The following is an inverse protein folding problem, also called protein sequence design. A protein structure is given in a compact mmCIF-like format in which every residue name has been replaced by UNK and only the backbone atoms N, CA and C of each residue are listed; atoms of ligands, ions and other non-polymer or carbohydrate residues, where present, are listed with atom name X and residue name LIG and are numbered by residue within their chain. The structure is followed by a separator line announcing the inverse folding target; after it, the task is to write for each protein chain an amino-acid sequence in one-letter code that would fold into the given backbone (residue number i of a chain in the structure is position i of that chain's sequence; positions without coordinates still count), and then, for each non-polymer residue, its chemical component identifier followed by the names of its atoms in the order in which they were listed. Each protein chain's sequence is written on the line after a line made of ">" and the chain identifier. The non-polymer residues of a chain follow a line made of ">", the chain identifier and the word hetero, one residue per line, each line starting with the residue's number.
data_IF_079155229759
#
_entry.id   IF_079155229759
#
_cell.length_a   1.000
_cell.length_b   1.000
_cell.length_c   1.000
_cell.angle_alpha   90.00
_cell.angle_beta   90.00
_cell.angle_gamma   90.00
#
_symmetry.space_group_name_H-M   'P 1'
#
loop_
_entity.id
_entity.type
_entity.pdbx_description
1 polymer ?
#
# COMPACT_ATOMS: atom_id res chain seq x y z
N UNK A 1 38.09 -6.08 28.91
CA UNK A 1 38.06 -5.59 27.03
C UNK A 1 37.33 -5.12 26.53
N UNK A 2 37.16 -3.74 26.24
CA UNK A 2 35.78 -3.16 26.26
C UNK A 2 35.63 -3.42 24.88
N UNK A 3 34.33 -3.58 24.97
CA UNK A 3 33.33 -4.04 23.35
C UNK A 3 33.11 -2.41 22.92
N UNK A 4 34.32 -2.08 21.62
CA UNK A 4 33.99 -0.64 20.86
C UNK A 4 32.89 -1.26 20.32
N UNK A 5 31.76 -0.09 20.36
CA UNK A 5 30.58 -0.05 19.40
C UNK A 5 30.90 -0.47 17.86
N UNK A 6 30.32 -1.24 16.98
CA UNK A 6 30.73 -0.79 15.48
C UNK A 6 30.07 0.29 15.69
N UNK A 7 31.03 0.98 14.94
CA UNK A 7 30.43 2.18 13.59
C UNK A 7 29.31 1.47 12.72
N UNK A 8 28.26 2.23 12.84
CA UNK A 8 27.23 1.60 11.60
C UNK A 8 28.20 2.60 10.53
N UNK A 9 28.20 1.96 9.35
CA UNK A 9 29.41 2.14 8.24
C UNK A 9 28.10 3.13 7.79
N UNK A 10 28.38 4.56 7.84
CA UNK A 10 27.74 5.37 6.82
C UNK A 10 28.24 5.55 5.41
N UNK A 11 27.35 4.20 5.02
CA UNK A 11 27.15 4.37 3.28
C UNK A 11 26.95 5.69 3.05
N UNK A 12 27.32 6.21 1.90
CA UNK A 12 27.50 7.88 1.22
C UNK A 12 25.76 7.46 0.33
N UNK A 13 25.14 9.02 1.06
CA UNK A 13 23.70 8.65 0.57
C UNK A 13 23.29 8.10 -0.54
N UNK A 14 22.05 6.91 -0.85
CA UNK A 14 21.93 6.58 -2.15
C UNK A 14 21.74 7.75 -2.95
N UNK A 15 22.12 7.86 -4.24
CA UNK A 15 21.49 9.04 -5.46
C UNK A 15 20.34 8.84 -5.19
N UNK A 16 19.64 10.23 -5.23
CA UNK A 16 17.64 9.70 -5.57
C UNK A 16 17.39 11.01 -6.48
N UNK A 17 16.83 10.36 -7.21
CA UNK A 17 15.45 11.15 -8.14
C UNK A 17 14.00 11.20 -7.79
N UNK A 18 13.77 12.70 -7.89
CA UNK A 18 12.53 12.83 -7.05
C UNK A 18 12.16 11.85 -5.65
N UNK A 19 13.33 11.53 -4.54
CA UNK A 19 13.10 10.89 -3.48
C UNK A 19 13.14 9.52 -3.83
N UNK A 20 13.13 8.95 -5.21
CA UNK A 20 13.19 7.76 -5.42
C UNK A 20 14.65 6.89 -5.39
N UNK A 21 14.82 6.06 -4.46
CA UNK A 21 16.09 5.55 -4.77
C UNK A 21 16.76 5.07 -6.05
N UNK A 22 17.36 5.59 -7.10
CA UNK A 22 17.96 5.34 -7.86
C UNK A 22 18.06 4.14 -8.77
N UNK A 23 18.74 2.78 -7.69
CA UNK A 23 18.93 1.62 -8.17
C UNK A 23 17.49 0.98 -7.68
N UNK A 24 16.08 1.40 -7.41
CA UNK A 24 14.88 0.91 -7.41
C UNK A 24 13.69 1.60 -8.90
N UNK A 25 14.29 2.19 -9.00
CA UNK A 25 13.19 2.94 -10.22
C UNK A 25 12.38 2.52 -11.07
N UNK A 26 13.08 1.04 -11.37
CA UNK A 26 12.70 0.15 -12.96
C UNK A 26 11.64 -0.75 -11.89
N UNK A 27 11.70 -1.15 -10.64
CA UNK A 27 11.11 -1.53 -10.08
C UNK A 27 9.12 -0.86 -9.24
N UNK A 28 9.43 0.44 -9.68
CA UNK A 28 8.28 1.41 -9.79
C UNK A 28 7.57 1.11 -11.45
N UNK A 29 8.34 1.03 -12.20
CA UNK A 29 8.17 0.63 -13.78
C UNK A 29 7.22 -0.55 -13.78
N UNK A 30 7.92 -1.40 -13.43
CA UNK A 30 7.87 -2.96 -13.10
C UNK A 30 6.30 -2.92 -12.34
N UNK A 31 6.25 -2.25 -10.98
CA UNK A 31 5.26 -2.43 -10.53
C UNK A 31 3.77 -1.05 -11.60
N UNK A 32 3.97 -0.03 -11.84
CA UNK A 32 3.20 0.20 -12.83
C UNK A 32 2.44 -0.77 -14.09
N UNK A 33 3.63 -1.40 -14.58
CA UNK A 33 3.15 -2.31 -15.05
C UNK A 33 2.16 -3.47 -15.05
N UNK A 34 2.94 -4.33 -14.13
CA UNK A 34 1.83 -5.13 -13.47
C UNK A 34 0.40 -4.74 -12.97
N UNK A 35 0.49 -3.29 -12.28
CA UNK A 35 -1.14 -2.78 -11.61
C UNK A 35 -1.48 -3.01 -13.08
N UNK A 36 -0.97 -2.09 -14.32
CA UNK A 36 -1.90 -1.95 -15.36
C UNK A 36 -2.63 -3.54 -15.78
N UNK A 37 -1.70 -4.14 -15.74
CA UNK A 37 -2.09 -5.63 -16.57
C UNK A 37 -3.30 -6.13 -15.04
N UNK A 38 -3.16 -6.12 -14.47
CA UNK A 38 -4.10 -6.77 -13.01
C UNK A 38 -5.34 -6.14 -13.20
N UNK A 39 -5.27 -4.07 -13.29
CA UNK A 39 -6.37 -3.62 -13.68
C UNK A 39 -7.42 -3.53 -14.57
N UNK A 40 -7.01 -4.57 -16.12
CA UNK A 40 -7.32 -4.82 -17.08
C UNK A 40 -8.62 -5.59 -16.39
N UNK A 41 -8.34 -6.50 -15.84
CA UNK A 41 -9.88 -7.11 -15.15
C UNK A 41 -11.26 -6.37 -14.20
N UNK A 42 -10.99 -5.84 -13.64
CA UNK A 42 -11.32 -5.15 -12.15
C UNK A 42 -12.44 -4.40 -13.04
N UNK A 43 -13.08 -4.06 -14.04
CA UNK A 43 -14.17 -3.49 -14.57
C UNK A 43 -14.90 -4.13 -15.44
N UNK A 44 -14.77 -5.56 -15.74
CA UNK A 44 -15.59 -6.12 -16.79
C UNK A 44 -15.89 -7.72 -16.50
N UNK A 45 -14.90 -8.31 -16.07
CA UNK A 45 -14.40 -9.50 -16.29
C UNK A 45 -15.68 -9.98 -14.96
N UNK A 46 -16.45 -9.70 -13.58
CA UNK A 46 -17.25 -9.88 -13.54
C UNK A 46 -18.75 -10.30 -14.40
N UNK A 47 -18.56 -9.29 -15.47
CA UNK A 47 -19.82 -9.12 -16.50
C UNK A 47 -19.42 -10.24 -17.40
N UNK A 48 -18.33 -10.10 -17.66
CA UNK A 48 -17.88 -11.37 -18.84
C UNK A 48 -18.04 -12.92 -18.33
N UNK A 49 -18.04 -13.01 -17.10
CA UNK A 49 -18.19 -14.68 -16.50
C UNK A 49 -19.55 -15.01 -16.21
N UNK A 50 -20.56 -13.78 -16.20
CA UNK A 50 -22.31 -14.17 -16.37
C UNK A 50 -22.95 -13.46 -17.76
N UNK A 51 -22.24 -13.04 -18.54
CA UNK A 51 -22.74 -12.72 -19.74
C UNK A 51 -22.24 -13.77 -20.62
N UNK A 52 -21.15 -14.20 -20.98
CA UNK A 52 -20.62 -14.76 -22.35
C UNK A 52 -20.29 -16.43 -21.70
N UNK A 53 -19.45 -16.37 -20.69
CA UNK A 53 -19.78 -17.92 -19.80
C UNK A 53 -20.94 -18.07 -19.23
N UNK A 54 -21.83 -17.83 -18.88
CA UNK A 54 -23.59 -18.17 -18.81
C UNK A 54 -23.27 -18.58 -16.90
N UNK A 55 -22.47 -17.79 -16.22
CA UNK A 55 -22.57 -18.46 -15.10
C UNK A 55 -23.49 -17.75 -14.08
N UNK A 56 -24.00 -18.61 -13.20
CA UNK A 56 -24.78 -17.62 -12.18
C UNK A 56 -24.00 -16.62 -11.07
N UNK A 57 -24.91 -15.79 -11.29
CA UNK A 57 -24.68 -14.93 -9.71
C UNK A 57 -23.53 -14.61 -8.84
N UNK A 58 -24.54 -15.91 -7.80
CA UNK A 58 -24.14 -16.22 -7.00
C UNK A 58 -22.98 -17.45 -7.44
N UNK A 59 -22.42 -17.99 -8.24
CA UNK A 59 -20.94 -18.87 -8.66
C UNK A 59 -20.00 -17.62 -9.12
N UNK A 60 -20.23 -16.40 -10.08
CA UNK A 60 -19.12 -15.33 -9.99
C UNK A 60 -18.63 -14.82 -8.81
N UNK A 61 -19.84 -14.78 -7.70
CA UNK A 61 -19.09 -14.13 -6.32
C UNK A 61 -18.94 -15.01 -5.42
N UNK A 62 -18.91 -16.47 -5.81
CA UNK A 62 -17.92 -17.09 -5.03
C UNK A 62 -16.29 -17.03 -5.69
N UNK A 63 -16.11 -17.15 -6.69
CA UNK A 63 -14.78 -17.15 -7.73
C UNK A 63 -14.35 -15.20 -7.09
N UNK A 64 -14.79 -14.46 -7.11
CA UNK A 64 -14.16 -13.37 -6.57
C UNK A 64 -14.04 -13.27 -4.75
N UNK A 65 -15.14 -13.94 -4.41
CA UNK A 65 -14.66 -14.26 -2.91
C UNK A 65 -12.97 -15.01 -2.66
N UNK A 66 -12.75 -16.24 -3.09
CA UNK A 66 -12.19 -17.36 -2.72
C UNK A 66 -10.46 -16.20 -3.62
N UNK A 67 -10.98 -15.29 -4.51
CA UNK A 67 -9.77 -14.50 -5.60
C UNK A 67 -9.19 -13.76 -3.77
N UNK A 68 -10.56 -12.78 -2.81
CA UNK A 68 -9.98 -12.23 -2.17
C UNK A 68 -9.47 -12.59 -0.90
N UNK A 69 -9.84 -13.95 -0.74
CA UNK A 69 -9.26 -14.46 0.27
C UNK A 69 -7.67 -15.12 -0.21
N UNK A 70 -7.66 -15.36 -0.78
CA UNK A 70 -5.93 -15.80 -1.09
C UNK A 70 -5.27 -14.63 -1.76
N UNK A 71 -5.79 -13.58 -2.33
CA UNK A 71 -5.27 -12.13 -2.01
C UNK A 71 -4.75 -11.66 -0.37
N UNK A 72 -6.14 -11.50 0.23
CA UNK A 72 -5.76 -11.35 1.39
C UNK A 72 -4.30 -12.18 2.17
N UNK A 73 -4.51 -13.66 2.33
CA UNK A 73 -3.75 -14.21 2.35
C UNK A 73 -2.12 -13.89 1.93
N UNK A 74 -1.92 -13.69 0.47
CA UNK A 74 -0.77 -13.15 -0.19
C UNK A 74 -0.29 -11.93 0.28
N UNK A 75 -1.23 -11.29 0.63
CA UNK A 75 -0.69 -9.68 1.31
C UNK A 75 0.01 -9.66 2.48
N UNK A 76 -0.64 -10.48 3.51
CA UNK A 76 -0.15 -11.13 4.68
C UNK A 76 1.17 -11.73 4.53
N UNK A 77 1.37 -12.38 3.92
CA UNK A 77 2.69 -13.30 3.03
C UNK A 77 3.63 -12.57 3.39
N UNK A 78 2.93 -11.18 2.54
CA UNK A 78 4.66 -10.78 1.60
C UNK A 78 5.61 -10.15 2.65
N UNK A 79 5.46 -9.41 3.59
CA UNK A 79 6.00 -9.56 4.31
C UNK A 79 7.09 -10.33 4.65
N UNK A 80 6.83 -11.28 5.50
CA UNK A 80 7.06 -12.50 6.41
C UNK A 80 8.15 -13.30 5.17
N UNK A 81 7.55 -13.45 3.50
CA UNK A 81 8.25 -13.97 2.69
C UNK A 81 9.48 -13.36 2.50
N UNK A 82 9.36 -11.70 2.29
CA UNK A 82 10.40 -10.96 1.83
C UNK A 82 11.80 -10.76 3.03
N UNK A 83 11.09 -11.37 3.95
CA UNK A 83 12.26 -11.46 5.16
C UNK A 83 12.87 -12.67 5.18
N UNK A 84 12.76 -13.59 4.79
CA UNK A 84 13.43 -15.53 4.39
C UNK A 84 13.90 -15.12 3.04
N UNK A 85 13.46 -14.86 2.01
CA UNK A 85 13.73 -15.07 0.58
C UNK A 85 14.19 -13.72 -0.23
N UNK A 86 14.00 -12.62 0.49
CA UNK A 86 14.57 -11.02 0.26
C UNK A 86 12.92 -10.74 -1.04
N UNK A 87 12.84 -9.58 -0.88
CA UNK A 87 11.51 -9.01 -1.50
C UNK A 87 11.47 -9.65 -3.11
N UNK A 88 12.68 -9.38 -3.89
CA UNK A 88 13.15 -9.85 -5.22
C UNK A 88 12.76 -11.26 -5.74
N UNK A 89 12.82 -11.91 -5.27
CA UNK A 89 12.49 -13.45 -5.17
C UNK A 89 10.93 -13.31 -4.34
N UNK A 90 10.22 -13.03 -3.63
CA UNK A 90 8.81 -12.77 -3.47
C UNK A 90 8.28 -12.27 -4.76
N UNK A 91 8.48 -10.82 -5.28
CA UNK A 91 8.00 -10.31 -6.31
C UNK A 91 7.72 -11.35 -7.61
N UNK A 92 9.20 -11.63 -7.94
CA UNK A 92 9.22 -12.59 -9.15
C UNK A 92 8.10 -14.15 -8.68
N UNK A 93 7.75 -14.77 -7.79
CA UNK A 93 7.66 -15.94 -7.32
C UNK A 93 5.77 -15.50 -7.21
N UNK A 94 5.37 -14.31 -7.18
CA UNK A 94 4.13 -13.53 -7.28
C UNK A 94 3.35 -13.09 -8.52
N UNK A 95 4.49 -12.72 -9.91
CA UNK A 95 4.51 -12.64 -10.82
C UNK A 95 4.00 -13.74 -11.84
N UNK A 96 5.20 -15.20 -11.66
CA UNK A 96 4.72 -16.13 -12.02
C UNK A 96 3.20 -16.83 -11.37
N UNK A 97 3.56 -17.03 -10.27
CA UNK A 97 1.66 -17.35 -9.70
C UNK A 97 0.71 -16.73 -10.81
N UNK A 98 0.55 -15.47 -10.53
CA UNK A 98 0.01 -14.53 -11.13
C UNK A 98 0.02 -15.08 -12.86
N UNK A 99 0.99 -15.00 -13.42
CA UNK A 99 1.35 -15.49 -14.97
C UNK A 99 0.67 -16.85 -15.73
N UNK A 100 1.25 -17.46 -14.55
CA UNK A 100 0.77 -19.31 -15.02
C UNK A 100 -0.54 -19.24 -14.62
N UNK A 101 -0.96 -18.67 -13.85
CA UNK A 101 -2.80 -19.34 -13.30
C UNK A 101 -3.54 -18.06 -14.50
N UNK A 102 -3.03 -17.30 -14.88
CA UNK A 102 -3.75 -16.23 -15.79
C UNK A 102 -3.84 -16.93 -16.99
N UNK A 103 -2.44 -17.37 -17.62
CA UNK A 103 -2.46 -17.79 -19.11
C UNK A 103 -2.97 -19.29 -18.72
N UNK A 104 -2.78 -19.93 -17.83
CA UNK A 104 -3.87 -21.60 -17.84
C UNK A 104 -5.41 -21.03 -17.61
N UNK A 105 -5.95 -20.10 -17.18
CA UNK A 105 -7.13 -19.73 -16.95
C UNK A 105 -7.99 -19.01 -18.64
N UNK A 106 -6.69 -18.67 -19.28
CA UNK A 106 -7.45 -18.27 -20.76
C UNK A 106 -6.94 -19.41 -21.46
N UNK A 107 -5.82 -20.05 -21.82
CA UNK A 107 -6.22 -21.06 -22.60
C UNK A 107 -6.53 -22.35 -22.36
N UNK A 108 -7.21 -22.68 -21.31
CA UNK A 108 -7.97 -23.86 -20.58
C UNK A 108 -9.32 -23.72 -20.27
N UNK A 109 -8.95 -23.11 -19.57
CA UNK A 109 -10.43 -23.08 -18.30
C UNK A 109 -11.55 -22.00 -19.25
N UNK A 110 -11.40 -20.90 -19.99
CA UNK A 110 -12.27 -20.10 -20.10
C UNK A 110 -12.91 -20.74 -21.76
N UNK A 111 -11.71 -21.31 -21.96
CA UNK A 111 -12.44 -22.08 -23.45
C UNK A 111 -13.14 -23.54 -23.20
N UNK A 112 -12.84 -24.15 -22.28
CA UNK A 112 -13.57 -25.31 -21.57
C UNK A 112 -14.89 -25.42 -20.80
N UNK A 113 -15.12 -24.02 -20.93
CA UNK A 113 -16.61 -23.27 -19.80
C UNK A 113 -16.01 -23.81 -18.87
N UNK A 114 -15.38 -24.41 -18.12
CA UNK A 114 -14.94 -24.99 -17.02
C UNK A 114 -14.95 -24.05 -15.56
N UNK A 115 -16.26 -24.02 -15.30
CA UNK A 115 -16.65 -22.99 -13.83
C UNK A 115 -15.20 -23.43 -12.92
N UNK A 116 -14.99 -24.90 -12.59
CA UNK A 116 -14.32 -25.23 -11.07
C UNK A 116 -12.88 -25.20 -11.79
N UNK A 117 -12.32 -25.22 -12.63
CA UNK A 117 -10.87 -24.68 -13.39
C UNK A 117 -10.83 -23.23 -13.53
N UNK A 118 -11.49 -22.47 -13.95
CA UNK A 118 -11.69 -21.26 -13.22
C UNK A 118 -11.96 -20.46 -12.18
N UNK A 119 -12.32 -21.18 -11.40
CA UNK A 119 -12.40 -20.83 -9.54
C UNK A 119 -11.03 -21.30 -9.00
N UNK A 120 -10.50 -22.40 -9.19
CA UNK A 120 -8.85 -22.64 -8.94
C UNK A 120 -7.85 -22.35 -9.53
N UNK A 121 -7.90 -21.54 -10.93
CA UNK A 121 -6.84 -20.63 -11.59
C UNK A 121 -6.89 -19.55 -10.70
N UNK A 122 -8.24 -18.53 -11.03
CA UNK A 122 -8.56 -17.70 -10.78
C UNK A 122 -8.18 -17.07 -9.28
N UNK A 123 -9.00 -18.07 -7.95
CA UNK A 123 -8.14 -18.14 -6.66
C UNK A 123 -7.08 -18.09 -6.28
N UNK A 124 -6.22 -18.98 -7.16
CA UNK A 124 -4.64 -19.11 -6.42
C UNK A 124 -3.96 -18.03 -6.95
N UNK A 125 -4.70 -17.32 -8.05
CA UNK A 125 -4.01 -16.38 -8.65
C UNK A 125 -3.86 -14.84 -7.66
N UNK A 126 -4.78 -15.30 -6.64
CA UNK A 126 -4.66 -14.11 -5.97
C UNK A 126 -3.34 -13.72 -5.21
N UNK A 127 -2.87 -14.94 -4.94
CA UNK A 127 -1.74 -14.48 -4.28
C UNK A 127 -0.49 -13.47 -5.05
N UNK A 128 -1.06 -13.24 -6.47
CA UNK A 128 0.46 -13.09 -7.13
C UNK A 128 0.15 -11.45 -6.99
N UNK A 129 -0.80 -10.43 -7.58
CA UNK A 129 -0.44 -8.93 -7.55
C UNK A 129 0.12 -8.86 -5.46
N UNK A 130 -0.34 -9.14 -4.70
CA UNK A 130 0.18 -9.09 -3.14
C UNK A 130 1.38 -9.34 -2.96
N UNK A 131 1.99 -10.26 -3.31
CA UNK A 131 3.26 -10.79 -3.25
C UNK A 131 4.76 -10.15 -4.68
N UNK A 132 3.52 -9.64 -5.74
CA UNK A 132 4.91 -8.74 -6.38
C UNK A 132 4.65 -7.57 -5.84
N UNK A 133 3.54 -6.48 -5.50
CA UNK A 133 3.42 -5.03 -5.43
C UNK A 133 3.92 -4.88 -3.78
N UNK A 134 3.28 -5.87 -2.93
CA UNK A 134 3.65 -5.02 -1.20
C UNK A 134 5.51 -6.20 -1.41
N UNK A 135 5.49 -6.78 -1.51
CA UNK A 135 7.38 -7.51 -1.59
C UNK A 135 8.28 -6.25 -2.55
N UNK A 136 7.84 -5.07 -3.59
CA UNK A 136 8.35 -4.18 -3.49
C UNK A 136 8.17 -2.82 -2.38
N UNK A 137 7.04 -2.55 -2.10
CA UNK A 137 6.79 -2.01 -0.94
C UNK A 137 7.73 -2.29 0.33
N UNK A 138 7.29 -3.58 0.74
CA UNK A 138 9.06 -3.63 1.75
C UNK A 138 10.46 -3.42 1.13
N UNK A 139 10.58 -3.74 -0.21
CA UNK A 139 11.73 -3.56 -0.58
C UNK A 139 12.09 -1.43 -0.51
N UNK A 140 11.47 -1.19 -0.88
CA UNK A 140 11.20 0.62 -0.48
C UNK A 140 11.95 0.84 0.71
N UNK A 141 10.86 0.27 1.97
CA UNK A 141 11.23 0.37 3.04
C UNK A 141 12.41 0.09 3.48
N UNK A 142 13.14 -0.55 3.29
CA UNK A 142 14.61 -1.37 3.88
C UNK A 142 15.54 -0.55 2.75
N UNK A 143 15.23 -0.21 1.61
CA UNK A 143 16.30 0.66 0.68
C UNK A 143 16.16 2.61 0.41
N UNK A 144 15.34 2.77 0.58
CA UNK A 144 15.00 4.23 0.83
C UNK A 144 15.40 4.85 1.62
N UNK A 145 16.16 5.85 1.90
CA UNK A 145 16.65 7.10 2.91
C UNK A 145 15.58 7.10 4.08
N UNK A 146 15.71 7.43 5.18
CA UNK A 146 14.66 7.35 6.57
C UNK A 146 13.90 8.44 6.55
N UNK A 147 14.68 10.25 5.69
CA UNK A 147 14.26 11.36 5.64
C UNK A 147 13.41 11.30 3.93
N UNK A 148 13.27 10.18 3.28
CA UNK A 148 12.52 10.20 1.70
C UNK A 148 11.48 9.02 1.87
N UNK A 149 11.79 8.30 3.03
CA UNK A 149 10.82 6.99 2.91
C UNK A 149 9.12 7.22 2.39
N UNK A 150 8.78 8.23 3.10
CA UNK A 150 7.51 8.39 3.26
C UNK A 150 7.11 9.33 0.96
N UNK A 151 7.98 10.02 0.63
CA UNK A 151 7.96 10.32 -0.77
C UNK A 151 8.08 9.06 -1.53
N UNK A 152 8.98 8.28 -1.41
CA UNK A 152 9.15 6.76 -2.15
C UNK A 152 8.20 5.78 -1.94
N UNK A 153 7.30 6.14 -1.01
CA UNK A 153 6.32 5.52 -0.83
C UNK A 153 4.70 6.05 -1.43
N UNK A 154 4.89 7.68 -1.45
CA UNK A 154 3.51 8.06 -2.32
C UNK A 154 4.51 7.90 -3.75
N UNK A 155 5.52 8.36 -4.44
CA UNK A 155 4.95 7.08 -5.96
C UNK A 155 5.02 5.66 -6.13
N UNK A 156 5.11 4.97 -5.26
CA UNK A 156 4.40 3.77 -5.25
C UNK A 156 3.18 3.63 -5.07
N UNK A 157 2.60 4.18 -4.52
CA UNK A 157 0.90 4.59 -4.52
C UNK A 157 0.14 4.89 -5.92
N UNK A 158 1.05 6.30 -6.32
CA UNK A 158 0.89 6.39 -7.29
C UNK A 158 1.06 5.70 -8.61
N UNK A 159 1.87 4.78 -8.88
CA UNK A 159 2.06 3.72 -9.73
C UNK A 159 1.28 2.89 -9.71
N UNK A 160 0.75 2.23 -8.65
CA UNK A 160 -0.53 1.39 -8.23
C UNK A 160 -1.34 2.04 -8.25
N UNK A 161 -2.15 2.95 -7.40
CA UNK A 161 -3.34 3.18 -8.23
C UNK A 161 -3.28 3.98 -9.70
N UNK A 162 -2.15 4.50 -10.65
CA UNK A 162 -2.46 4.77 -11.78
C UNK A 162 -2.71 3.53 -12.28
N UNK A 163 -1.66 2.43 -12.46
CA UNK A 163 -2.12 1.45 -13.12
C UNK A 163 -3.15 0.98 -13.01
N UNK A 164 -3.67 0.35 -11.28
CA UNK A 164 -4.59 -0.43 -11.40
C UNK A 164 -6.04 0.04 -11.70
N UNK A 165 -6.51 1.08 -11.24
CA UNK A 165 -8.28 1.37 -11.55
C UNK A 165 -7.96 2.55 -12.87
N UNK A 166 -6.83 3.33 -13.02
CA UNK A 166 -6.68 4.49 -13.95
C UNK A 166 -6.33 3.83 -15.50
N UNK A 167 -5.30 3.32 -15.60
CA UNK A 167 -4.68 2.86 -16.57
C UNK A 167 -5.27 1.38 -17.27
N UNK A 168 -5.34 0.53 -16.17
CA UNK A 168 -6.01 -0.64 -16.86
C UNK A 168 -7.59 -0.33 -16.81
N UNK A 169 -8.12 0.11 -16.54
CA UNK A 169 -9.97 -0.05 -16.92
C UNK A 169 -9.83 0.99 -18.07
N UNK A 170 -9.18 2.15 -18.36
CA UNK A 170 -8.84 2.49 -19.61
C UNK A 170 -8.73 1.96 -21.06
N UNK A 171 -7.32 1.04 -20.43
CA UNK A 171 -7.14 0.19 -21.50
C UNK A 171 -8.39 -1.06 -21.77
N UNK A 172 -9.10 -1.45 -21.30
CA UNK A 172 -10.57 -2.31 -21.34
C UNK A 172 -11.24 -1.43 -22.04
N UNK A 173 -11.63 -0.22 -22.17
CA UNK A 173 -12.43 0.58 -22.73
C UNK A 173 -12.03 0.37 -24.01
N UNK A 174 -10.68 0.76 -24.25
CA UNK A 174 -10.23 1.03 -25.43
C UNK A 174 -10.02 0.08 -26.41
N UNK A 175 -9.70 -1.06 -25.94
CA UNK A 175 -9.43 -2.55 -26.53
C UNK A 175 -10.81 -3.06 -26.65
N UNK A 176 -11.66 -3.46 -25.72
CA UNK A 176 -12.84 -4.17 -25.71
C UNK A 176 -13.65 -3.82 -27.08
N UNK A 177 -13.50 -2.72 -27.81
CA UNK A 177 -14.43 -2.58 -28.63
C UNK A 177 -14.20 -2.78 -30.13
N UNK A 178 -12.76 -2.94 -30.13
CA UNK A 178 -12.14 -3.21 -31.78
C UNK A 178 -11.55 -5.40 -30.97
N UNK A 179 -11.21 -5.80 -29.96
CA UNK A 179 -10.58 -7.25 -29.96
C UNK A 179 -11.43 -7.85 -29.40
N UNK A 180 -12.18 -7.03 -28.24
CA UNK A 180 -13.22 -7.86 -27.54
C UNK A 180 -12.89 -8.47 -26.54
N UNK A 181 -13.31 -8.50 -25.52
CA UNK A 181 -12.82 -8.66 -23.56
C UNK A 181 -12.02 -9.87 -23.70
N UNK A 182 -12.09 -10.95 -23.77
CA UNK A 182 -11.45 -12.04 -24.44
C UNK A 182 -9.97 -11.80 -24.28
N UNK A 183 -9.57 -11.19 -25.97
CA UNK A 183 -7.94 -11.01 -25.97
C UNK A 183 -8.11 -10.18 -25.48
N UNK A 184 -8.55 -9.27 -25.23
CA UNK A 184 -8.03 -7.49 -23.98
C UNK A 184 -7.70 -8.47 -22.63
N UNK A 185 -7.98 -9.62 -22.41
CA UNK A 185 -6.88 -10.41 -21.12
C UNK A 185 -5.79 -11.00 -21.18
N UNK A 186 -5.38 -11.26 -22.66
CA UNK A 186 -4.17 -11.57 -23.19
C UNK A 186 -3.20 -10.47 -23.24
N UNK A 187 -3.72 -9.43 -23.54
CA UNK A 187 -2.89 -7.99 -23.22
C UNK A 187 -2.37 -7.78 -21.97
N UNK A 188 -3.48 -8.08 -21.31
CA UNK A 188 -3.35 -8.11 -19.40
C UNK A 188 -2.38 -9.51 -19.33
N UNK A 189 -2.25 -10.18 -19.46
CA UNK A 189 -0.99 -11.67 -19.31
C UNK A 189 0.91 -10.60 -19.88
N UNK A 190 0.25 -10.10 -21.09
CA UNK A 190 1.54 -9.32 -21.60
C UNK A 190 1.75 -8.32 -20.54
N UNK A 191 1.20 -7.19 -20.20
CA UNK A 191 1.03 -6.34 -19.46
C UNK A 191 2.05 -6.53 -17.57
N UNK A 192 1.36 -7.70 -17.29
CA UNK A 192 2.08 -8.59 -16.18
C UNK A 192 3.45 -9.03 -16.60
N UNK A 193 3.46 -9.83 -17.58
CA UNK A 193 5.28 -10.47 -17.84
C UNK A 193 6.18 -9.19 -18.73
N UNK A 194 5.64 -8.02 -19.19
CA UNK A 194 6.66 -7.13 -19.32
C UNK A 194 7.03 -6.16 -17.53
N UNK A 195 5.90 -6.26 -16.82
CA UNK A 195 6.18 -5.65 -15.65
C UNK A 195 7.32 -6.30 -14.61
N UNK A 196 6.94 -8.21 -15.03
CA UNK A 196 7.80 -8.56 -14.47
C UNK A 196 9.64 -8.88 -15.06
N UNK A 197 9.34 -8.88 -16.14
CA UNK A 197 10.80 -9.25 -17.08
C UNK A 197 11.42 -7.43 -16.73
N UNK A 198 10.53 -6.34 -16.82
CA UNK A 198 11.28 -4.94 -16.43
C UNK A 198 12.08 -5.12 -14.46
N UNK A 199 11.49 -5.68 -13.78
CA UNK A 199 12.21 -6.38 -12.31
C UNK A 199 13.51 -7.36 -12.45
N UNK A 200 13.19 -7.97 -13.38
CA UNK A 200 14.02 -9.60 -13.49
C UNK A 200 15.47 -8.82 -14.22
N UNK A 201 15.33 -7.56 -15.48
CA UNK A 201 15.81 -8.00 -16.36
C UNK A 201 16.91 -6.54 -15.80
N UNK A 202 16.43 -5.07 -15.17
CA UNK A 202 16.79 -3.66 -15.00
C UNK A 202 16.99 -3.66 -13.98
N UNK A 203 16.38 -4.02 -12.66
CA UNK A 203 16.15 -4.03 -11.23
C UNK A 203 17.77 -4.51 -11.17
N UNK A 204 18.67 -3.73 -10.90
CA UNK A 204 20.01 -4.21 -10.51
C UNK A 204 20.38 -4.57 -8.84
N UNK A 205 19.53 -3.98 -8.01
CA UNK A 205 19.79 -4.16 -7.05
C UNK A 205 20.05 -5.26 -6.21
N UNK A 206 21.63 -5.94 -5.81
CA UNK A 206 21.59 -7.06 -5.02
C UNK A 206 21.02 -7.32 -3.54
N UNK A 207 20.52 -6.39 -2.61
CA UNK A 207 20.49 -6.43 -1.71
C UNK A 207 18.70 -6.74 -1.59
N UNK A 208 17.66 -6.87 -2.73
CA UNK A 208 16.83 -7.38 -3.03
C UNK A 208 16.47 -9.31 -3.04
N UNK A 209 18.02 -10.16 -3.15
CA UNK A 209 18.08 -11.33 -2.58
C UNK A 209 18.22 -11.56 -1.35
N UNK A 210 18.87 -10.86 -0.50
CA UNK A 210 18.90 -11.11 0.60
C UNK A 210 17.80 -11.05 1.83
N UNK A 211 17.10 -11.95 2.72
CA UNK A 211 16.53 -11.68 3.82
C UNK A 211 16.64 -10.21 4.37
N UNK A 212 15.67 -9.31 4.45
CA UNK A 212 15.90 -8.13 5.15
C UNK A 212 16.06 -8.54 6.65
N UNK A 213 15.51 -9.66 7.32
CA UNK A 213 16.23 -9.68 8.55
C UNK A 213 17.70 -10.25 8.50
N UNK A 214 18.50 -9.26 9.56
CA UNK A 214 20.14 -9.47 9.23
C UNK A 214 20.92 -10.82 10.05
N UNK A 215 19.75 -11.79 10.74
CA UNK A 215 19.86 -12.40 11.08
C UNK A 215 20.25 -14.10 10.85
N UNK A 216 21.59 -14.56 11.37
CA UNK A 216 21.99 -15.34 11.20
C UNK A 216 21.39 -16.87 11.04
N UNK A 217 20.17 -16.95 11.84
CA UNK A 217 19.63 -17.61 12.19
C UNK A 217 18.68 -18.21 10.86
N UNK A 218 18.60 -19.65 10.55
CA UNK A 218 17.48 -19.75 9.80
C UNK A 218 16.18 -20.21 10.74
N UNK A 219 15.44 -19.32 10.35
CA UNK A 219 14.15 -19.11 10.96
C UNK A 219 13.15 -19.52 10.14
N UNK A 220 12.56 -20.90 10.59
CA UNK A 220 11.16 -21.55 10.18
C UNK A 220 10.67 -20.75 9.73
N UNK A 221 10.03 -21.21 8.61
CA UNK A 221 8.47 -20.21 7.95
C UNK A 221 7.51 -19.96 8.84
N UNK A 222 7.13 -21.64 9.71
CA UNK A 222 5.59 -21.43 11.01
C UNK A 222 6.26 -19.94 11.94
N UNK A 223 7.29 -20.11 12.52
CA UNK A 223 7.84 -19.29 13.57
C UNK A 223 7.67 -17.57 12.56
N UNK A 224 8.19 -17.85 11.20
CA UNK A 224 8.42 -16.04 10.93
C UNK A 224 6.72 -15.50 11.06
N UNK A 225 5.89 -16.75 10.35
CA UNK A 225 4.51 -16.10 10.24
C UNK A 225 4.07 -16.14 11.62
N UNK A 226 4.18 -16.87 12.47
CA UNK A 226 3.81 -16.79 14.14
C UNK A 226 4.72 -15.37 14.80
N UNK A 227 5.14 -15.31 14.41
CA UNK A 227 6.01 -13.81 14.51
C UNK A 227 5.00 -12.54 14.25
N UNK A 228 5.11 -12.71 12.56
CA UNK A 228 4.18 -11.93 12.11
C UNK A 228 2.60 -11.55 12.73
N UNK A 229 1.75 -12.30 13.43
CA UNK A 229 0.64 -12.35 14.34
C UNK A 229 1.15 -11.96 15.63
N UNK A 230 2.13 -12.48 15.94
CA UNK A 230 2.43 -12.08 17.63
C UNK A 230 3.33 -10.63 17.47
N UNK A 231 4.14 -10.05 16.81
CA UNK A 231 4.42 -8.72 16.74
C UNK A 231 3.26 -7.38 16.80
N UNK A 232 1.62 -8.02 16.70
CA UNK A 232 0.77 -7.37 16.21
C UNK A 232 0.26 -7.47 18.13
N UNK A 233 0.47 -8.24 18.96
CA UNK A 233 0.23 -8.31 20.60
C UNK A 233 1.23 -7.77 21.47
N UNK A 234 2.31 -8.44 21.16
CA UNK A 234 3.67 -7.66 22.06
C UNK A 234 4.34 -6.34 21.42
N UNK A 235 4.22 -5.95 20.56
CA UNK A 235 4.02 -4.38 20.14
C UNK A 235 2.81 -3.77 20.07
N UNK A 236 2.01 -3.49 20.95
CA UNK A 236 0.82 -2.48 21.10
C UNK A 236 0.82 -1.78 19.90
N UNK A 237 1.90 -1.25 20.09
CA UNK A 237 1.77 0.51 18.91
C UNK A 237 1.98 -0.18 17.09
N UNK A 238 2.40 -1.13 16.88
CA UNK A 238 2.30 -2.35 16.32
C UNK A 238 1.24 -2.65 15.22
N UNK A 239 0.38 -3.23 16.58
CA UNK A 239 -0.66 -3.31 16.20
C UNK A 239 -1.55 -2.27 16.41
N UNK A 240 -1.78 -1.10 17.00
CA UNK A 240 -2.31 0.15 16.73
C UNK A 240 -2.26 0.09 15.27
N UNK A 241 -1.06 0.37 15.00
CA UNK A 241 -0.66 0.92 13.55
C UNK A 241 -1.81 -0.16 12.20
N UNK A 242 -1.77 -1.46 12.52
CA UNK A 242 -2.61 -2.35 12.44
C UNK A 242 -3.73 -2.17 11.84
N UNK A 243 -4.40 -1.62 13.05
CA UNK A 243 -5.64 -1.73 13.68
C UNK A 243 -6.49 0.43 12.52
N UNK A 244 -5.48 1.48 12.64
CA UNK A 244 -5.24 2.58 11.93
C UNK A 244 -5.31 1.95 10.27
N UNK A 245 -4.38 1.18 9.63
CA UNK A 245 -4.47 0.75 8.59
C UNK A 245 -5.66 -0.50 8.06
N UNK A 246 -6.38 -1.25 8.57
CA UNK A 246 -8.00 -1.25 8.77
C UNK A 246 -9.02 -0.50 8.33
N UNK A 247 -8.87 0.71 9.23
CA UNK A 247 -9.67 1.64 8.96
C UNK A 247 -9.76 2.77 8.46
N UNK A 248 -8.34 2.98 7.43
CA UNK A 248 -8.42 3.81 6.42
C UNK A 248 -9.01 3.28 5.15
N UNK A 249 -8.75 1.75 4.88
CA UNK A 249 -9.41 1.66 3.39
C UNK A 249 -10.98 0.99 3.88
N UNK A 250 -11.45 0.97 5.69
CA UNK A 250 -12.74 0.24 5.59
C UNK A 250 -14.34 1.07 4.88
N UNK A 251 -13.71 2.55 5.48
CA UNK A 251 -14.78 3.28 4.65
C UNK A 251 -14.67 3.72 3.37
N UNK A 252 -14.25 3.11 2.59
CA UNK A 252 -13.67 3.13 1.00
C UNK A 252 -14.59 2.38 0.42
N UNK A 253 -14.07 0.88 1.08
CA UNK A 253 -15.55 -0.30 1.05
C UNK A 253 -16.46 0.15 1.09
N UNK A 254 -16.62 0.08 2.00
CA UNK A 254 -18.13 0.90 2.65
C UNK A 254 -18.77 1.34 1.80
N UNK A 255 -17.97 3.13 0.90
CA UNK A 255 -18.77 3.77 0.24
C UNK A 255 -19.00 3.36 -0.71
N UNK A 256 -18.18 2.54 -1.52
CA UNK A 256 -18.45 1.79 -2.90
C UNK A 256 -19.75 1.43 -3.00
N UNK A 257 -19.78 0.59 -2.07
CA UNK A 257 -21.37 -0.48 -2.06
C UNK A 257 -22.36 0.27 -1.55
N UNK A 258 -22.36 1.44 -0.67
CA UNK A 258 -23.67 2.28 0.04
C UNK A 258 -23.73 3.38 -0.26
N UNK A 259 -23.35 4.28 -0.71
CA UNK A 259 -23.30 5.55 -1.22
C UNK A 259 -23.67 5.67 -2.68
N UNK A 260 -23.31 5.04 -3.61
CA UNK A 260 -24.15 4.59 -4.97
C UNK A 260 -25.85 4.54 -4.89
N UNK A 261 -26.12 3.28 -3.82
CA UNK A 261 -27.63 3.49 -3.78
C UNK A 261 -27.88 4.48 -2.85
N UNK A 262 -27.69 5.47 -2.27
CA UNK A 262 -27.87 6.10 -1.68
C UNK A 262 -28.23 7.64 -2.94
N UNK A 263 -27.19 7.82 -3.24
CA UNK A 263 -27.20 8.66 -4.31
C UNK A 263 -28.05 8.80 -5.64
N UNK A 264 -27.73 7.27 -5.91
CA UNK A 264 -29.35 6.81 -7.20
C UNK A 264 -30.36 6.48 -7.07
N UNK A 265 -30.72 6.30 -5.51
CA UNK A 265 -32.18 5.78 -5.32
C UNK A 265 -32.73 6.77 -4.45
N UNK A 266 -32.38 7.74 -3.81
CA UNK A 266 -32.38 9.09 -3.05
C UNK A 266 -32.52 10.40 -3.32
N UNK A 267 -31.33 10.45 -3.80
CA UNK A 267 -30.85 12.27 -4.34
C UNK A 267 -31.27 11.91 -6.07
N UNK A 268 -31.37 10.77 -6.67
CA UNK A 268 -31.39 11.34 -7.92
C UNK A 268 -30.48 11.13 -9.24
N UNK A 269 -29.12 10.81 -8.41
CA UNK A 269 -27.95 10.67 -9.70
C UNK A 269 -28.02 9.36 -10.25
N UNK A 270 -27.31 9.74 -11.84
CA UNK A 270 -26.93 8.48 -12.73
C UNK A 270 -26.53 7.03 -11.91
N UNK A 271 -26.01 5.99 -12.47
CA UNK A 271 -25.22 5.07 -12.26
C UNK A 271 -23.76 5.90 -12.97
N UNK A 272 -24.04 6.47 -13.74
CA UNK A 272 -23.03 7.05 -14.77
C UNK A 272 -21.82 7.99 -13.86
N UNK A 273 -22.69 9.22 -13.51
CA UNK A 273 -22.74 10.20 -12.63
C UNK A 273 -21.64 9.80 -11.52
N UNK A 274 -22.50 8.67 -10.88
CA UNK A 274 -21.32 7.79 -9.88
C UNK A 274 -20.39 6.92 -9.88
N UNK A 275 -19.84 7.05 -11.36
CA UNK A 275 -19.08 6.42 -12.01
C UNK A 275 -17.62 7.57 -12.08
N UNK A 276 -18.57 8.80 -12.49
CA UNK A 276 -17.66 9.69 -12.10
C UNK A 276 -17.15 10.28 -11.29
N UNK A 277 -17.56 10.60 -10.11
CA UNK A 277 -17.30 10.38 -9.40
C UNK A 277 -16.39 9.76 -8.37
N UNK A 278 -16.44 8.66 -8.60
CA UNK A 278 -15.55 7.88 -8.13
C UNK A 278 -13.83 8.00 -9.24
N UNK A 279 -14.00 8.47 -10.00
CA UNK A 279 -12.87 8.70 -10.83
C UNK A 279 -12.14 10.44 -10.19
N UNK A 280 -13.43 11.21 -9.93
CA UNK A 280 -12.84 12.36 -9.08
C UNK A 280 -12.01 12.09 -7.61
N UNK A 281 -13.00 11.43 -6.75
CA UNK A 281 -12.46 10.13 -6.03
C UNK A 281 -10.50 10.33 -5.97
N UNK A 282 -10.52 8.88 -7.29
CA UNK A 282 -8.92 8.13 -7.25
C UNK A 282 -8.56 9.24 -8.45
N UNK A 283 -8.88 10.53 -8.79
CA UNK A 283 -7.82 11.70 -8.94
C UNK A 283 -7.57 12.15 -7.93
N UNK A 284 -7.91 12.73 -7.24
CA UNK A 284 -8.13 13.52 -5.82
C UNK A 284 -6.74 12.54 -5.11
N UNK A 285 -7.12 11.32 -5.23
CA UNK A 285 -5.65 10.65 -4.28
C UNK A 285 -4.94 10.42 -5.01
N UNK A 286 -4.57 10.41 -6.14
CA UNK A 286 -3.62 10.25 -7.16
C UNK A 286 -2.99 11.85 -6.69
N UNK A 287 -3.45 12.78 -6.99
CA UNK A 287 -2.51 13.76 -6.64
C UNK A 287 -1.67 13.93 -5.61
N UNK A 288 -2.75 13.40 -3.85
CA UNK A 288 -2.11 14.22 -2.63
C UNK A 288 -1.14 12.75 -2.47
N UNK A 289 -0.95 11.70 -3.58
CA UNK A 289 0.06 10.79 -2.23
C UNK A 289 1.25 10.76 -2.14
N UNK A 290 1.54 11.67 -3.48
CA UNK A 290 3.30 12.11 -3.23
C UNK A 290 3.76 12.93 -2.48
N UNK A 291 2.60 14.36 -2.69
CA UNK A 291 2.35 15.22 -1.82
C UNK A 291 2.51 14.52 -0.31
N UNK A 292 1.64 13.86 0.14
CA UNK A 292 1.46 13.79 1.36
C UNK A 292 2.37 12.82 1.81
N UNK A 293 2.99 11.83 1.07
CA UNK A 293 4.42 11.11 1.19
C UNK A 293 5.21 11.95 1.53
N UNK A 294 6.06 13.01 0.77
CA UNK A 294 6.90 14.31 0.88
C UNK A 294 6.50 15.12 2.13
N UNK A 295 5.52 15.82 2.55
CA UNK A 295 4.65 16.43 3.67
C UNK A 295 4.99 15.39 5.19
N UNK A 296 4.57 14.09 4.69
CA UNK A 296 4.69 13.56 5.84
C UNK A 296 6.30 13.06 6.82
N UNK A 297 7.04 13.30 5.60
CA UNK A 297 8.83 13.70 5.88
C UNK A 297 9.18 14.67 6.24
N UNK A 298 8.70 15.71 5.94
CA UNK A 298 8.97 17.16 6.28
C UNK A 298 8.28 17.71 7.83
N UNK A 299 7.07 17.74 7.62
CA UNK A 299 5.86 17.93 8.87
C UNK A 299 6.44 17.08 9.82
N UNK A 300 6.15 15.62 9.79
CA UNK A 300 5.77 14.59 10.15
C UNK A 300 4.93 13.50 10.49
N UNK A 301 5.31 12.51 10.17
CA UNK A 301 5.06 11.59 9.83
C UNK A 301 3.06 10.52 10.39
N UNK A 302 3.17 11.10 12.01
CA UNK A 302 2.63 11.25 12.90
C UNK A 302 1.48 12.14 12.88
N UNK A 303 1.73 13.41 12.72
CA UNK A 303 0.77 14.43 12.01
C UNK A 303 0.36 14.47 11.29
N UNK A 304 0.79 14.14 9.89
CA UNK A 304 0.11 13.96 8.41
C UNK A 304 -0.88 12.84 8.38
N UNK A 305 -0.64 11.51 9.22
CA UNK A 305 -1.26 10.64 9.01
C UNK A 305 -2.95 10.91 10.17
N UNK A 306 -2.34 11.38 11.41
CA UNK A 306 -3.68 12.37 12.38
C UNK A 306 -4.49 12.79 11.73
N UNK A 307 -4.04 14.38 11.22
CA UNK A 307 -4.98 15.34 10.41
C UNK A 307 -5.39 15.09 8.80
N UNK A 308 -4.63 14.80 8.01
CA UNK A 308 -4.65 14.59 6.75
C UNK A 308 -5.77 13.21 6.65
N UNK A 309 -4.61 12.52 7.01
CA UNK A 309 -5.51 10.42 6.95
C UNK A 309 -7.29 10.71 8.01
N UNK A 310 -7.04 11.34 9.17
CA UNK A 310 -8.25 10.88 10.19
C UNK A 310 -8.80 11.66 9.79
N UNK A 311 -8.87 12.91 10.51
CA UNK A 311 -9.68 14.08 10.42
C UNK A 311 -10.24 14.25 8.90
N UNK A 312 -9.32 14.65 8.21
CA UNK A 312 -10.07 14.93 6.94
C UNK A 312 -11.36 13.71 6.36
N UNK A 313 -10.09 12.39 6.30
CA UNK A 313 -11.46 11.61 6.15
C UNK A 313 -13.07 11.57 7.15
N UNK A 314 -12.64 11.76 8.11
CA UNK A 314 -14.31 11.73 9.13
C UNK A 314 -14.69 13.06 8.49
N UNK A 315 -14.81 13.85 8.22
CA UNK A 315 -15.08 15.00 7.72
C UNK A 315 -15.46 14.57 6.55
N UNK A 316 -14.97 13.97 5.70
CA UNK A 316 -15.55 13.84 4.36
C UNK A 316 -16.47 12.45 3.86
N UNK A 317 -16.24 11.77 4.49
CA UNK A 317 -16.92 10.48 5.34
C UNK A 317 -18.89 11.13 5.74
N UNK A 318 -18.63 12.40 6.79
CA UNK A 318 -19.96 12.85 6.59
C UNK A 318 -20.40 13.82 5.86
N UNK A 319 -19.55 14.85 5.39
CA UNK A 319 -20.03 15.29 3.64
C UNK A 319 -20.41 14.53 2.60
N UNK A 320 -20.19 13.18 2.72
CA UNK A 320 -20.78 12.40 1.76
C UNK A 320 -22.16 12.24 1.75
N UNK A 321 -22.78 11.89 3.26
CA UNK A 321 -24.15 12.46 3.79
C UNK A 321 -24.32 13.42 3.39
N UNK A 322 -24.46 14.34 3.88
CA UNK A 322 -24.53 15.93 4.60
C UNK A 322 -24.93 16.80 3.54
N UNK A 323 -23.86 16.58 2.76
CA UNK A 323 -23.69 17.43 1.17
C UNK A 323 -24.99 17.28 0.27
N UNK A 324 -24.69 16.37 -0.06
CA UNK A 324 -26.03 15.82 -1.10
C UNK A 324 -27.63 15.74 -0.47
N UNK A 325 -27.72 15.20 0.85
CA UNK A 325 -28.83 15.52 1.58
C UNK A 325 -29.40 17.11 1.42
N UNK A 326 -28.55 17.91 1.77
CA UNK A 326 -28.84 19.54 1.69
C UNK A 326 -28.74 20.49 0.69
N UNK A 327 -28.31 19.95 -0.41
CA UNK A 327 -27.83 20.37 -1.71
C UNK A 327 -28.73 19.73 -3.05
N UNK A 328 -29.19 18.68 -2.61
CA UNK A 328 -29.69 17.77 -3.72
C UNK A 328 -28.62 17.38 -4.60
N UNK A 329 -29.36 17.22 -5.66
CA UNK A 329 -28.66 16.58 -7.19
C UNK A 329 -27.32 17.79 -7.73
N UNK A 330 -26.77 18.31 -6.52
CA UNK A 330 -25.28 19.11 -7.21
C UNK A 330 -24.55 18.38 -7.44
N UNK A 331 -24.17 18.38 -8.33
CA UNK A 331 -22.55 17.63 -9.15
C UNK A 331 -21.26 18.14 -8.77
N UNK A 332 -20.95 19.36 -8.48
CA UNK A 332 -20.20 19.55 -8.15
C UNK A 332 -19.90 19.62 -6.87
N UNK A 333 -20.81 20.19 -5.65
CA UNK A 333 -20.58 19.63 -4.73
C UNK A 333 -20.32 18.50 -3.72
N UNK A 334 -21.51 17.87 -4.73
CA UNK A 334 -21.19 16.11 -3.93
C UNK A 334 -19.47 15.30 -4.65
N UNK A 335 -19.30 15.86 -5.78
CA UNK A 335 -17.69 15.82 -6.28
C UNK A 335 -16.70 16.11 -5.32
N UNK A 336 -16.43 17.70 -4.94
CA UNK A 336 -16.24 18.00 -3.86
C UNK A 336 -16.02 16.83 -2.40
N UNK A 337 -17.19 16.61 -1.81
CA UNK A 337 -17.30 15.91 -0.93
C UNK A 337 -16.47 14.36 -1.23
N UNK A 338 -16.81 14.05 -2.31
CA UNK A 338 -15.90 12.58 -2.82
C UNK A 338 -14.40 12.80 -2.91
N UNK A 339 -13.99 13.62 -3.53
CA UNK A 339 -12.78 13.71 -3.78
C UNK A 339 -11.90 14.20 -2.06
N UNK A 340 -12.40 14.78 -1.43
CA UNK A 340 -12.29 15.22 -0.16
C UNK A 340 -11.83 14.09 0.75
N UNK A 341 -12.71 12.85 0.13
CA UNK A 341 -12.55 11.15 0.89
C UNK A 341 -10.77 10.97 0.06
N UNK A 342 -10.94 11.08 -1.41
CA UNK A 342 -9.89 10.63 -1.63
C UNK A 342 -8.48 11.38 -1.16
N UNK A 343 -8.34 12.57 -1.39
CA UNK A 343 -7.45 13.21 -0.31
C UNK A 343 -7.25 12.67 0.88
N UNK A 344 -8.14 12.65 1.99
CA UNK A 344 -8.08 12.30 3.03
C UNK A 344 -7.70 10.43 3.22
N UNK A 345 -7.93 9.62 2.31
CA UNK A 345 -7.21 8.31 1.68
C UNK A 345 -5.95 8.48 1.71
N UNK A 346 -5.03 9.56 1.08
CA UNK A 346 -3.80 9.64 0.37
C UNK A 346 -2.76 9.72 1.70
N UNK A 347 -3.38 10.65 3.22
CA UNK A 347 -3.11 11.17 4.02
C UNK A 347 -2.51 9.90 4.95
N UNK A 348 -2.81 8.82 5.14
CA UNK A 348 -2.49 7.48 5.15
C UNK A 348 -1.01 7.08 4.52
N UNK A 349 -0.48 7.72 4.02
CA UNK A 349 0.61 7.30 2.77
C UNK A 349 1.96 7.45 3.92
N UNK A 350 2.06 8.17 5.01
CA UNK A 350 3.18 8.24 5.75
C UNK A 350 2.93 6.85 6.85
N UNK A 351 1.76 6.01 6.75
CA UNK A 351 1.74 5.33 8.15
C UNK A 351 2.76 3.76 8.31
N UNK A 352 3.04 3.26 6.54
CA UNK A 352 4.00 2.23 6.89
C UNK A 352 5.33 2.15 7.46
N UNK A 353 5.56 3.60 6.82
CA UNK A 353 7.53 4.10 8.14
C UNK A 353 7.39 4.59 9.10
N UNK A 354 5.82 4.98 9.51
CA UNK A 354 5.68 5.35 11.22
C UNK A 354 5.41 3.77 11.63
N UNK A 355 4.89 2.89 10.79
CA UNK A 355 4.43 1.57 11.83
C UNK A 355 6.23 0.83 11.85
N UNK A 356 7.09 0.77 10.67
CA UNK A 356 8.06 0.10 10.72
C UNK A 356 9.44 0.97 11.61
N UNK A 357 8.87 1.86 12.16
CA UNK A 357 9.88 2.98 12.57
C UNK A 357 9.92 2.41 14.44
N UNK A 358 8.65 1.67 14.87
CA UNK A 358 8.47 1.08 16.00
C UNK A 358 9.63 -0.01 16.41
N UNK A 359 9.98 -0.76 15.28
CA UNK A 359 10.98 -1.78 15.60
C UNK A 359 11.84 -1.98 14.15
N UNK A 360 12.52 -1.44 13.82
CA UNK A 360 13.39 -1.38 12.84
C UNK A 360 14.20 -2.72 12.44
N UNK A 361 14.35 -3.78 13.36
CA UNK A 361 14.79 -4.93 12.99
C UNK A 361 13.56 -5.83 12.58
N UNK A 362 12.73 -5.60 12.61
CA UNK A 362 11.22 -6.89 11.95
C UNK A 362 10.16 -5.98 11.25
N UNK A 363 11.20 -5.18 10.39
CA UNK A 363 9.88 -4.47 9.27
C UNK A 363 9.15 -5.36 8.76
N UNK A 364 9.57 -6.47 7.90
CA UNK A 364 8.66 -7.75 7.39
C UNK A 364 7.20 -7.82 8.19
N UNK A 365 7.61 -8.32 8.95
CA UNK A 365 6.52 -9.23 10.75
C UNK A 365 5.77 -7.63 10.07
N UNK A 366 6.51 -6.31 10.57
CA UNK A 366 5.27 -5.24 10.65
C UNK A 366 4.43 -4.83 9.39
N UNK A 367 5.21 -5.12 7.89
CA UNK A 367 4.81 -5.07 7.39
C UNK A 367 3.21 -6.07 6.48
N UNK A 368 3.70 -7.25 7.33
CA UNK A 368 3.03 -8.13 7.37
C UNK A 368 1.50 -7.99 8.12
N UNK A 369 1.45 -7.10 9.40
CA UNK A 369 0.94 -6.84 9.64
C UNK A 369 -0.25 -5.05 9.16
N UNK A 370 0.78 -4.89 8.26
CA UNK A 370 0.08 -3.37 7.70
C UNK A 370 -0.81 -3.98 6.76
N UNK A 371 -0.28 -5.36 6.07
CA UNK A 371 -1.42 -5.83 4.94
C UNK A 371 -2.32 -6.36 5.36
N UNK A 372 -2.71 -6.80 6.36
CA UNK A 372 -3.36 -7.84 6.96
C UNK A 372 -4.40 -7.03 7.19
N UNK A 373 -4.49 -5.44 7.79
CA UNK A 373 -4.80 -4.41 7.94
C UNK A 373 -5.65 -4.42 6.41
N UNK A 374 -5.16 -4.01 5.76
CA UNK A 374 -5.35 -3.56 4.32
C UNK A 374 -6.90 -4.50 3.68
N UNK A 375 -5.97 -5.71 3.92
CA UNK A 375 -7.00 -7.45 3.05
C UNK A 375 -8.28 -7.33 4.10
N UNK A 376 -8.54 -7.33 5.25
CA UNK A 376 -9.20 -7.54 6.59
C UNK A 376 -10.66 -5.97 5.73
N UNK A 377 -10.32 -4.91 5.75
CA UNK A 377 -10.82 -3.88 5.61
C UNK A 377 -12.13 -4.10 4.27
N UNK A 378 -11.48 -5.00 3.17
CA UNK A 378 -12.32 -5.36 2.40
C UNK A 378 -13.57 -5.65 2.44
N UNK A 379 -13.55 -6.83 3.62
CA UNK A 379 -14.70 -7.17 4.48
C UNK A 379 -15.43 -6.84 5.53
N UNK A 380 -14.89 -5.91 5.72
CA UNK A 380 -14.94 -5.08 7.43
C UNK A 380 -15.98 -3.69 6.77
N UNK A 381 -15.48 -3.16 6.02
CA UNK A 381 -16.56 -1.75 4.96
C UNK A 381 -17.70 -2.29 4.75
N UNK A 382 -18.27 -3.15 4.22
CA UNK A 382 -19.43 -3.67 3.60
C UNK A 382 -20.17 -3.87 4.92
N UNK A 383 -19.82 -4.75 5.53
CA UNK A 383 -20.06 -5.73 6.74
C UNK A 383 -21.06 -4.61 7.83
N UNK A 384 -19.93 -3.63 8.12
CA UNK A 384 -20.39 -2.45 9.03
C UNK A 384 -21.71 -2.08 8.04
N UNK A 385 -22.14 -1.40 6.81
CA UNK A 385 -23.03 -1.33 6.41
C UNK A 385 -23.99 -2.07 5.91
N UNK A 386 -24.09 -3.69 5.86
CA UNK A 386 -24.98 -4.31 6.41
C UNK A 386 -26.07 -4.76 7.02
N UNK A 387 -24.62 -4.65 8.46
CA UNK A 387 -25.01 -5.15 9.82
C UNK A 387 -26.30 -3.91 10.36
N UNK A 388 -25.79 -2.28 9.90
CA UNK A 388 -25.97 -1.45 10.77
C UNK A 388 -27.16 -0.55 9.90
N UNK A 389 -26.92 -0.59 8.34
CA UNK A 389 -27.81 -0.08 7.24
C UNK A 389 -29.33 0.17 7.77
N UNK A 390 -29.70 -1.06 7.99
CA UNK A 390 -31.26 -1.41 8.42
C UNK A 390 -31.74 -0.64 9.44
N UNK A 391 -30.71 -0.61 10.54
CA UNK A 391 -31.47 0.11 12.10
C UNK A 391 -31.14 1.58 12.38
N UNK A 392 -29.74 2.14 11.68
CA UNK A 392 -29.27 3.39 11.77
C UNK A 392 -29.58 4.05 10.63
N UNK A 393 -29.60 3.82 9.03
CA UNK A 393 -29.85 4.48 7.95
C UNK A 393 -28.52 4.56 7.30
N UNK A 394 -27.77 5.19 6.06
CA UNK A 394 -27.13 5.51 5.86
C UNK A 394 -26.21 6.67 6.41
N UNK A 395 -26.43 7.78 7.27
CA UNK A 395 -26.30 8.64 8.26
C UNK A 395 -25.90 7.91 9.61
N UNK A 396 -26.24 6.84 9.99
CA UNK A 396 -25.27 6.12 11.01
C UNK A 396 -24.37 5.55 10.38
N UNK A 397 -24.24 5.28 9.61
CA UNK A 397 -23.31 4.03 8.96
C UNK A 397 -22.17 5.36 8.90
N UNK A 398 -22.27 6.32 7.94
CA UNK A 398 -21.58 7.56 8.01
C UNK A 398 -20.51 8.08 9.10
N UNK A 399 -21.48 8.32 9.73
CA UNK A 399 -21.06 8.57 11.64
C UNK A 399 -20.28 7.55 12.25
N UNK A 400 -20.16 5.91 12.10
CA UNK A 400 -19.69 4.37 12.12
C UNK A 400 -18.27 5.36 11.59
N UNK A 401 -17.70 5.31 10.29
CA UNK A 401 -16.94 5.53 9.41
C UNK A 401 -16.15 6.62 9.76
N UNK A 402 -16.89 7.66 10.00
CA UNK A 402 -16.18 9.21 10.76
C UNK A 402 -15.65 8.84 11.94
N UNK A 403 -16.42 8.30 13.01
CA UNK A 403 -16.20 7.81 14.30
C UNK A 403 -14.73 7.00 14.33
N UNK A 404 -14.24 5.88 13.34
CA UNK A 404 -13.16 5.06 12.75
C UNK A 404 -12.21 6.31 12.79
N UNK A 405 -12.60 7.23 11.73
CA UNK A 405 -11.30 7.70 11.02
C UNK A 405 -10.82 8.37 12.30
N UNK A 406 -11.66 9.14 13.02
CA UNK A 406 -11.16 10.10 14.64
C UNK A 406 -10.47 8.67 15.42
N UNK A 407 -10.81 7.51 15.67
CA UNK A 407 -10.28 6.78 16.37
C UNK A 407 -9.00 6.45 15.91
N UNK A 408 -8.38 6.53 14.81
CA UNK A 408 -7.20 6.45 13.95
C UNK A 408 -6.55 7.40 13.90
N UNK A 409 -6.82 8.79 14.28
CA UNK A 409 -5.90 10.09 14.49
C UNK A 409 -5.69 9.90 15.92
N UNK A 410 -6.67 9.02 17.17
CA UNK A 410 -6.13 9.09 18.40
C UNK A 410 -5.09 7.95 18.29
N UNK A 411 -5.18 6.89 18.39
CA UNK A 411 -4.59 5.86 17.84
C UNK A 411 -2.95 5.99 17.64
N UNK A 412 -2.62 7.19 16.36
CA UNK A 412 -1.71 7.53 15.64
C UNK A 412 -0.87 8.18 16.63
N UNK A 413 -1.67 8.87 17.05
CA UNK A 413 -0.86 10.08 18.41
C UNK A 413 0.04 9.41 19.31
N UNK A 414 -0.86 7.63 19.95
CA UNK A 414 -0.49 7.27 20.72
C UNK A 414 1.29 6.37 19.86
N UNK A 415 1.48 6.45 18.91
CA UNK A 415 2.42 6.06 18.01
C UNK A 415 3.94 6.83 18.81
N UNK A 416 5.14 6.52 18.89
CA UNK A 416 5.89 6.71 19.03
C UNK A 416 6.20 7.19 17.75
N UNK A 417 7.29 8.65 17.51
CA UNK A 417 7.93 9.34 16.97
C UNK A 417 9.05 8.66 16.85
N UNK A 418 10.36 8.19 16.36
CA UNK A 418 11.72 8.20 16.55
C UNK A 418 11.85 9.59 16.76
N UNK A 419 12.48 10.20 18.04
CA UNK A 419 13.09 11.73 18.52
C UNK A 419 14.14 11.68 17.25
N UNK A 420 13.62 12.86 16.26
CA UNK A 420 15.36 13.15 15.97
C UNK A 420 16.25 13.77 16.91
N UNK A 421 17.27 12.37 17.42
CA UNK A 421 17.46 12.17 18.46
C UNK A 421 18.76 12.66 18.33
N UNK A 422 19.43 14.35 18.58
CA UNK A 422 20.63 14.71 19.43
C UNK A 422 21.68 14.85 17.79
N UNK A 423 21.38 14.98 16.46
CA UNK A 423 22.13 15.31 15.54
C UNK A 423 22.63 16.91 15.92
N UNK A 424 21.74 17.78 16.35
CA UNK A 424 21.96 19.37 16.45
C UNK A 424 22.10 19.63 17.64
N UNK A 425 23.33 19.03 18.48
CA UNK A 425 23.99 19.24 19.79
C UNK A 425 25.27 19.02 20.32
N UNK A 426 25.86 18.63 18.54
CA UNK A 426 26.96 18.27 17.85
C UNK A 426 27.28 19.55 17.49
N UNK A 427 26.55 20.52 16.73
CA UNK A 427 27.57 21.16 15.75
C UNK A 427 27.69 22.82 16.68
N UNK A 428 27.21 22.81 18.17
CA UNK A 428 27.47 24.18 18.79
C UNK A 428 28.79 24.06 19.83
N UNK A 429 29.72 22.88 19.44
CA UNK A 429 30.70 22.96 20.92
C UNK A 429 31.98 23.32 19.75
N UNK A 430 32.07 24.97 19.66
CA UNK A 430 33.55 24.58 19.03
C UNK A 430 34.67 24.25 19.90
N UNK A 431 35.70 23.53 19.68
CA UNK A 431 36.88 22.91 20.21
C UNK A 431 37.55 24.19 20.74
N UNK A 432 37.46 24.21 22.42
CA UNK A 432 38.49 25.24 23.04
C UNK A 432 39.71 25.18 22.61
N UNK A 433 40.29 25.41 22.21
CA UNK A 433 41.95 25.96 21.71
C UNK A 433 42.45 25.32 23.28
N UNK A 434 42.99 24.65 23.28
CA UNK A 434 44.03 24.05 24.18
C UNK A 434 45.06 24.78 24.02
N UNK A 435 45.37 26.02 25.08
CA UNK A 435 46.67 26.46 25.07
C UNK A 435 47.95 26.26 25.88
N UNK A 436 48.54 25.46 24.96
CA UNK A 436 49.72 24.71 25.57
C UNK A 436 50.90 26.07 26.49
N UNK A 437 51.42 26.14 27.27
CA UNK A 437 52.31 26.68 27.78
C UNK A 437 53.56 26.02 27.61
N UNK A 438 54.12 27.71 26.97
CA UNK A 438 55.42 27.82 26.45
C UNK A 438 56.38 27.38 27.59
N UNK A 439 57.26 26.22 27.42
CA UNK A 439 58.24 25.37 28.14
C UNK A 439 59.87 26.04 27.23
N UNK A 440 60.56 26.77 28.13
CA UNK A 440 61.33 27.29 27.82
C UNK A 440 62.55 26.08 27.37
N UNK A 441 63.26 26.43 26.35
CA UNK A 441 64.87 25.66 26.13
C UNK A 441 66.07 25.61 27.17
N UNK A 442 66.48 24.89 27.24
CA UNK A 442 67.60 24.49 27.77
C UNK A 442 68.26 23.42 26.75
N UNK A 443 69.45 23.94 26.39
CA UNK A 443 70.48 23.09 25.78
C UNK A 443 71.48 23.05 26.88
N UNK A 444 72.26 21.80 27.14
CA UNK A 444 73.55 22.04 27.08
C UNK A 444 74.56 21.04 26.13
N UNK A 445 75.23 21.24 25.67
CA UNK A 445 76.68 21.48 24.62
C UNK A 445 77.45 20.19 25.16
N UNK A 446 77.85 19.47 24.52
CA UNK A 446 79.89 18.62 24.53
C UNK A 446 79.07 17.16 24.93
N UNK A 447 79.81 15.85 23.83
CA UNK A 447 81.25 16.07 23.29
C UNK A 447 81.62 15.10 23.55
N UNK A 448 82.22 14.79 22.44
CA UNK A 448 83.27 13.70 21.03
C UNK A 448 82.24 12.30 21.09
#
# INVERSE_FOLDING_TARGET
>A
MLHTPLERDASPPRPAVLGIPRALIWGYVGVLLFMIGDGVETSYLPAFFKTDLGFAEAGVGIIFTVYGVTAAVGAFLAGGLSDLWGPRRVMMAGAACWAVCHATMLAVAIPAHSYWLILFTYGLRGFGYPLFAYGFMVWIMAGAPERQIGKALGWFWFCFTMGYPVIGSALVSLLKPDIGFYRTLWVSLAMIVAGALVVLLLLRDRTGFQGLSGGTERVSLPRTFAGCFTVMFTKPRVGMGAVVRLINTTSQFGVWVFVPLFLVDRIGFSAQEWASLLIVMMVSNLACVVLFGALGDRWGRRKTVAWLGGVVSALACLALYYVPENVGHDYLLVAIAVGTLGVGMAGYVPLPPLMTSQDPERKGQIMSAYTLGAGASMALGPLIGTVFLGAIGIEGVMWIYAALHLLSSVLVRCMKTPEASTVHRTEGVAPEAEQEPARALTMPSRGL
#
